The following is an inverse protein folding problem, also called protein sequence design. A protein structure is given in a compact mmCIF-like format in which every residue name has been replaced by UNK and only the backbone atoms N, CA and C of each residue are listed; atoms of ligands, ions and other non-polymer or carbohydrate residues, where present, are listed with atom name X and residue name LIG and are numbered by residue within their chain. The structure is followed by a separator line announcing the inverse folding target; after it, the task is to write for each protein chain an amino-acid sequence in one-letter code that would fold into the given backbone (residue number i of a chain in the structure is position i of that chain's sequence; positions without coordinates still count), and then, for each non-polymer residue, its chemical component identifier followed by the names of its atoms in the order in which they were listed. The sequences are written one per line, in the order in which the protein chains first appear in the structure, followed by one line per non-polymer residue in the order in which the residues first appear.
data_IF_227746593924
#
_entry.id   IF_227746593924
#
_cell.length_a   1.000
_cell.length_b   1.000
_cell.length_c   1.000
_cell.angle_alpha   90.00
_cell.angle_beta   90.00
_cell.angle_gamma   90.00
#
_symmetry.space_group_name_H-M   'P 1'
#
loop_
_entity.id
_entity.type
_entity.pdbx_description
1 polymer ?
#
# COMPACT_ATOMS: atom_id res chain seq x y z
N UNK A 1 -37.15 1.66 -19.68
CA UNK A 1 -36.09 2.30 -18.38
C UNK A 1 -36.28 1.06 -17.77
N UNK A 2 -35.58 0.04 -17.28
CA UNK A 2 -36.08 -0.41 -15.98
C UNK A 2 -34.37 -0.19 -15.41
N UNK A 3 -35.69 -0.05 -14.20
CA UNK A 3 -34.65 0.54 -12.46
C UNK A 3 -33.81 -0.14 -12.01
N UNK A 4 -32.86 0.50 -11.26
CA UNK A 4 -31.57 0.16 -11.08
C UNK A 4 -31.93 -0.02 -9.76
N UNK A 5 -31.99 -1.56 -10.23
CA UNK A 5 -32.22 -2.38 -8.20
C UNK A 5 -30.72 -1.84 -7.64
N UNK A 6 -30.22 -1.28 -6.49
CA UNK A 6 -29.54 -1.09 -5.53
C UNK A 6 -30.06 -1.89 -4.98
N UNK A 7 -29.03 -3.46 -4.48
CA UNK A 7 -28.79 -4.22 -3.10
C UNK A 7 -28.17 -3.13 -2.32
N UNK A 8 -29.51 -2.54 -1.46
CA UNK A 8 -28.43 -2.20 -0.39
C UNK A 8 -28.53 -3.40 0.50
N UNK A 9 -27.32 -3.88 1.11
CA UNK A 9 -26.82 -4.61 2.04
C UNK A 9 -27.83 -4.50 3.57
N UNK A 10 -29.17 -4.44 4.27
CA UNK A 10 -29.70 -4.36 5.04
C UNK A 10 -29.13 -6.35 5.84
N UNK A 11 -28.26 -6.35 6.78
CA UNK A 11 -28.55 -6.98 8.15
C UNK A 11 -27.57 -6.15 9.08
N UNK A 12 -28.18 -5.60 9.49
CA UNK A 12 -27.93 -4.75 11.17
C UNK A 12 -28.74 -5.66 12.15
N UNK A 13 -29.64 -6.87 11.95
CA UNK A 13 -30.07 -7.29 13.25
C UNK A 13 -29.87 -8.64 13.36
N UNK A 14 -28.17 -9.78 12.57
CA UNK A 14 -28.22 -10.92 13.59
C UNK A 14 -26.75 -11.15 13.57
N UNK A 15 -25.88 -10.05 14.32
CA UNK A 15 -24.57 -10.25 14.73
C UNK A 15 -24.27 -9.77 16.36
N UNK A 16 -25.00 -10.29 16.68
CA UNK A 16 -23.96 -10.37 18.46
C UNK A 16 -23.31 -11.78 18.75
N UNK A 17 -24.91 -12.82 18.52
CA UNK A 17 -24.35 -14.24 18.66
C UNK A 17 -23.64 -14.84 17.97
N UNK A 18 -23.78 -15.29 16.64
CA UNK A 18 -22.92 -15.57 15.22
C UNK A 18 -21.83 -15.07 15.43
N UNK A 19 -21.21 -13.57 15.63
CA UNK A 19 -19.61 -13.28 15.13
C UNK A 19 -18.75 -13.90 16.32
N UNK A 20 -19.39 -14.17 17.51
CA UNK A 20 -18.12 -14.91 18.74
C UNK A 20 -18.38 -16.39 18.48
N UNK A 21 -18.91 -16.51 17.24
CA UNK A 21 -19.05 -18.07 16.94
C UNK A 21 -18.32 -18.93 15.57
N UNK A 22 -18.21 -17.77 14.68
CA UNK A 22 -17.22 -18.11 13.63
C UNK A 22 -16.10 -17.92 13.61
N UNK A 23 -15.19 -19.03 13.20
CA UNK A 23 -13.69 -19.40 13.09
C UNK A 23 -13.15 -18.30 12.41
N UNK A 24 -12.18 -18.19 13.17
CA UNK A 24 -11.28 -17.23 12.33
C UNK A 24 -10.95 -17.21 10.60
N UNK A 25 -10.98 -18.42 10.79
CA UNK A 25 -10.28 -19.41 9.42
C UNK A 25 -11.48 -18.80 8.66
N UNK A 26 -13.40 -19.02 9.12
CA UNK A 26 -14.12 -18.67 8.06
C UNK A 26 -14.40 -17.17 7.95
N UNK A 27 -14.19 -16.34 8.69
CA UNK A 27 -14.41 -15.13 8.65
C UNK A 27 -12.88 -14.50 7.23
N UNK A 28 -11.79 -14.91 7.57
CA UNK A 28 -11.24 -15.02 6.44
C UNK A 28 -11.42 -15.35 5.10
N UNK A 29 -11.69 -16.50 4.50
CA UNK A 29 -12.65 -16.92 3.33
C UNK A 29 -13.84 -15.96 2.99
N UNK A 30 -14.27 -15.64 3.86
CA UNK A 30 -15.30 -14.93 3.89
C UNK A 30 -14.60 -13.32 2.95
N UNK A 31 -13.75 -12.70 3.95
CA UNK A 31 -13.09 -11.69 3.47
C UNK A 31 -12.08 -12.22 1.46
N UNK A 32 -12.22 -13.10 1.28
CA UNK A 32 -11.30 -13.67 0.37
C UNK A 32 -12.37 -13.44 -0.63
N UNK A 33 -13.68 -14.26 -0.66
CA UNK A 33 -14.57 -14.34 -1.62
C UNK A 33 -15.23 -12.65 -2.09
N UNK A 34 -15.29 -11.85 -1.09
CA UNK A 34 -16.03 -10.51 -1.23
C UNK A 34 -14.39 -9.99 -2.09
N UNK A 35 -13.35 -9.72 -1.87
CA UNK A 35 -12.23 -9.42 -2.33
C UNK A 35 -12.80 -9.52 -4.59
N UNK A 36 -12.79 -11.13 -4.37
CA UNK A 36 -12.57 -11.94 -5.82
C UNK A 36 -13.77 -11.22 -6.36
N UNK A 37 -15.00 -11.24 -5.78
CA UNK A 37 -15.85 -10.66 -6.44
C UNK A 37 -16.16 -9.18 -6.42
N UNK A 38 -15.89 -8.60 -5.85
CA UNK A 38 -15.36 -6.89 -6.44
C UNK A 38 -14.64 -6.72 -7.65
N UNK A 39 -13.14 -8.01 -7.76
CA UNK A 39 -12.23 -7.67 -8.72
C UNK A 39 -13.05 -8.47 -10.39
N UNK A 40 -13.83 -9.34 -9.99
CA UNK A 40 -14.87 -10.11 -11.14
C UNK A 40 -15.62 -9.10 -11.77
N UNK A 41 -16.70 -8.35 -10.78
CA UNK A 41 -17.41 -7.56 -11.49
C UNK A 41 -16.87 -6.09 -11.71
N UNK A 42 -16.16 -5.71 -11.41
CA UNK A 42 -15.48 -4.54 -11.51
C UNK A 42 -13.98 -4.19 -11.77
N UNK A 43 -13.59 -5.19 -13.07
CA UNK A 43 -11.89 -5.12 -13.38
C UNK A 43 -12.13 -3.93 -13.83
N UNK A 44 -13.09 -3.76 -14.50
CA UNK A 44 -12.89 -2.29 -15.91
C UNK A 44 -12.87 -1.12 -15.03
N UNK A 45 -13.09 -0.60 -13.87
CA UNK A 45 -13.07 0.63 -12.38
C UNK A 45 -12.45 0.11 -11.41
N UNK A 46 -11.49 -1.04 -11.55
CA UNK A 46 -10.96 -1.47 -10.44
C UNK A 46 -9.99 -0.47 -9.48
N UNK A 47 -9.51 0.32 -10.17
CA UNK A 47 -9.10 1.68 -9.24
C UNK A 47 -9.81 2.41 -8.49
N UNK A 48 -11.44 2.30 -8.30
CA UNK A 48 -12.60 2.71 -7.87
C UNK A 48 -12.66 2.11 -6.43
N UNK A 49 -11.75 0.79 -6.34
CA UNK A 49 -12.18 -0.49 -4.87
C UNK A 49 -10.67 -0.63 -4.46
N UNK A 50 -9.64 0.07 -5.30
CA UNK A 50 -8.34 0.06 -4.51
C UNK A 50 -8.12 -0.68 -3.17
N UNK A 51 -8.44 0.40 -2.38
CA UNK A 51 -8.33 0.60 -0.91
C UNK A 51 -9.28 -0.62 -0.21
N UNK A 52 -10.73 -0.69 -0.20
CA UNK A 52 -11.10 -1.61 -0.13
C UNK A 52 -10.58 -3.14 -0.02
N UNK A 53 -10.32 -3.49 -1.24
CA UNK A 53 -9.54 -4.71 -1.52
C UNK A 53 -8.20 -4.78 -1.20
N UNK A 54 -7.15 -3.69 -0.80
CA UNK A 54 -6.58 -3.88 -0.05
C UNK A 54 -7.01 -4.31 1.80
N UNK A 55 -7.70 -3.69 2.17
CA UNK A 55 -8.54 -4.35 2.93
C UNK A 55 -9.27 -5.22 3.45
N UNK A 56 -9.52 -6.24 2.43
CA UNK A 56 -10.24 -7.61 2.33
C UNK A 56 -9.69 -8.37 1.94
N UNK A 57 -8.12 -8.16 1.14
CA UNK A 57 -7.45 -9.09 0.91
C UNK A 57 -6.31 -9.55 2.20
N UNK A 58 -6.28 -8.22 2.83
CA UNK A 58 -5.50 -8.51 4.09
C UNK A 58 -6.22 -8.77 5.09
N UNK A 59 -7.31 -9.30 5.80
CA UNK A 59 -7.70 -10.02 6.01
C UNK A 59 -8.14 -11.65 5.97
N UNK A 60 -7.71 -11.82 4.65
CA UNK A 60 -7.63 -13.45 4.19
C UNK A 60 -6.46 -13.82 3.67
N UNK A 61 -6.99 -15.24 3.37
CA UNK A 61 -4.92 -15.63 3.19
C UNK A 61 -4.61 -14.95 1.70
N UNK A 62 -4.54 -14.86 0.92
CA UNK A 62 -4.19 -14.03 0.22
C UNK A 62 -3.24 -13.04 0.41
N UNK A 63 -2.38 -13.08 0.94
CA UNK A 63 -1.24 -11.77 1.70
C UNK A 63 -0.42 -11.16 0.14
N UNK A 64 -0.39 -11.90 -0.61
CA UNK A 64 0.50 -11.64 -2.10
C UNK A 64 -0.63 -10.29 -2.79
N UNK A 65 -2.13 -10.51 -2.92
CA UNK A 65 -2.76 -9.99 -3.42
C UNK A 65 -3.13 -8.48 -2.30
N UNK A 66 -3.13 -8.54 -1.40
CA UNK A 66 -2.85 -8.12 -0.06
C UNK A 66 -1.48 -6.91 -0.23
N UNK A 67 -0.38 -7.42 -0.49
CA UNK A 67 0.53 -6.18 -1.15
C UNK A 67 0.55 -6.01 -2.04
N UNK A 68 -0.33 -6.02 -3.27
CA UNK A 68 -0.16 -5.45 -4.33
C UNK A 68 -1.17 -4.09 -3.89
N UNK A 69 -2.43 -4.91 -3.37
CA UNK A 69 -3.30 -3.63 -3.32
C UNK A 69 -2.74 -2.74 -2.56
N UNK A 70 -1.93 -3.00 -1.49
CA UNK A 70 -1.41 -1.89 0.05
C UNK A 70 -0.60 -1.29 -0.92
N UNK A 71 0.09 -1.66 -2.12
CA UNK A 71 0.86 -0.65 -2.62
C UNK A 71 0.52 0.15 -3.48
N UNK A 72 -0.65 -0.57 -4.64
CA UNK A 72 -1.49 0.87 -5.13
C UNK A 72 -2.03 1.71 -4.44
N UNK A 73 -2.50 1.51 -2.99
CA UNK A 73 -3.82 2.03 -2.25
C UNK A 73 -2.85 3.36 -1.90
N UNK A 74 -1.29 3.20 -1.73
CA UNK A 74 -0.53 4.15 -0.93
C UNK A 74 0.13 5.02 -1.78
N UNK A 75 0.52 4.81 -3.22
CA UNK A 75 0.54 5.33 -4.12
C UNK A 75 -0.48 6.41 -4.44
N UNK A 76 -2.33 5.72 -4.52
CA UNK A 76 -2.99 6.77 -4.74
C UNK A 76 -3.19 7.71 -3.39
N UNK A 77 -2.68 7.30 -2.50
CA UNK A 77 -3.16 8.34 -1.29
C UNK A 77 -2.10 9.34 -1.05
N UNK A 78 -0.77 8.85 -1.76
CA UNK A 78 0.49 9.80 -1.75
C UNK A 78 0.29 10.84 -2.92
N UNK A 79 -0.52 10.40 -3.98
CA UNK A 79 -0.80 11.28 -5.40
C UNK A 79 -1.97 12.07 -5.31
N UNK A 80 -2.48 11.88 -4.32
CA UNK A 80 -3.92 12.90 -3.58
C UNK A 80 -3.60 13.90 -2.41
N UNK A 81 -2.22 13.57 -1.93
CA UNK A 81 -1.12 14.58 -1.09
C UNK A 81 -1.71 13.85 0.55
N UNK A 82 -2.96 12.95 0.67
CA UNK A 82 -3.25 12.17 2.09
C UNK A 82 -1.93 11.27 2.71
N UNK A 83 -0.74 12.00 2.89
CA UNK A 83 0.37 11.50 3.23
C UNK A 83 0.39 10.20 4.82
N UNK A 84 -0.84 10.98 5.21
CA UNK A 84 -0.46 9.97 6.72
C UNK A 84 -1.21 8.43 6.35
N UNK A 85 -2.24 8.70 4.99
CA UNK A 85 -2.74 7.37 5.24
C UNK A 85 -2.10 6.51 3.79
N UNK A 86 -1.60 7.51 3.07
CA UNK A 86 -0.19 7.02 2.06
C UNK A 86 0.96 5.98 3.21
N UNK A 87 1.43 6.48 3.97
CA UNK A 87 2.28 5.96 5.08
C UNK A 87 1.74 5.06 5.32
N UNK A 88 0.82 4.80 6.33
CA UNK A 88 0.08 3.54 6.62
C UNK A 88 0.00 2.62 5.60
N UNK A 89 -0.72 2.89 4.45
CA UNK A 89 -0.60 1.62 3.31
C UNK A 89 0.66 1.07 3.09
N UNK A 90 1.73 2.19 3.05
CA UNK A 90 2.86 1.55 2.88
C UNK A 90 4.11 0.81 3.95
N UNK A 91 3.44 1.22 4.90
CA UNK A 91 4.25 0.62 6.71
C UNK A 91 3.04 -0.70 6.49
N UNK A 92 2.26 -1.10 5.86
CA UNK A 92 1.36 -1.93 6.23
C UNK A 92 1.56 -3.21 4.79
N UNK A 93 2.35 -2.92 3.69
CA UNK A 93 3.03 -3.55 2.48
C UNK A 93 4.04 -3.60 3.05
N UNK A 94 5.02 -2.82 4.07
CA UNK A 94 6.37 -3.42 4.12
C UNK A 94 5.93 -4.36 4.97
N UNK A 95 4.90 -4.68 6.50
CA UNK A 95 5.13 -5.42 6.87
C UNK A 95 4.57 -6.67 6.28
N UNK A 96 4.07 -6.89 5.14
CA UNK A 96 3.67 -7.84 4.47
C UNK A 96 4.99 -8.85 3.41
N UNK A 97 6.25 -8.08 3.57
CA UNK A 97 7.11 -8.47 2.60
C UNK A 97 7.61 -9.93 2.98
N UNK A 98 7.68 -9.64 4.39
CA UNK A 98 8.25 -10.81 5.49
C UNK A 98 7.26 -12.66 5.24
N UNK A 99 5.96 -12.24 4.88
CA UNK A 99 5.17 -13.17 4.86
C UNK A 99 4.62 -13.63 3.12
N UNK A 100 5.47 -13.17 1.75
CA UNK A 100 4.97 -13.43 0.94
C UNK A 100 6.09 -13.63 0.07
N UNK A 101 6.47 -14.32 -1.09
CA UNK A 101 7.43 -14.18 -1.59
C UNK A 101 7.10 -12.67 -2.81
N UNK A 102 8.31 -11.76 -2.93
CA UNK A 102 7.49 -10.54 -3.52
C UNK A 102 8.90 -10.36 -4.55
N UNK A 103 8.49 -9.44 -5.49
CA UNK A 103 9.25 -8.96 -6.46
C UNK A 103 10.52 -7.38 -5.89
N UNK A 104 11.60 -7.73 -6.58
CA UNK A 104 11.89 -6.31 -6.24
C UNK A 104 11.66 -5.24 -6.19
N UNK A 105 11.00 -5.04 -7.44
CA UNK A 105 10.22 -4.01 -7.62
C UNK A 105 8.80 -3.53 -6.44
N UNK A 106 8.07 -4.67 -6.36
CA UNK A 106 7.30 -4.03 -5.14
C UNK A 106 8.28 -3.92 -3.95
N UNK A 107 9.43 -4.02 -3.37
CA UNK A 107 9.93 -3.39 -2.31
C UNK A 107 10.54 -2.03 -2.77
N UNK A 108 10.82 -2.01 -3.67
CA UNK A 108 11.22 -0.51 -4.00
C UNK A 108 10.29 0.42 -4.11
N UNK A 109 9.04 0.05 -4.54
CA UNK A 109 7.90 0.89 -4.74
C UNK A 109 7.48 1.33 -3.08
N UNK A 110 7.52 0.28 -2.51
CA UNK A 110 7.16 0.43 -0.89
C UNK A 110 8.20 1.68 -0.59
N UNK A 111 9.22 1.47 -0.57
CA UNK A 111 10.78 1.87 0.44
C UNK A 111 10.83 3.53 -0.19
N UNK A 112 10.52 3.16 -1.63
CA UNK A 112 10.73 5.07 -2.50
C UNK A 112 9.25 5.91 -1.79
N UNK A 113 7.61 5.38 -2.10
CA UNK A 113 6.51 5.87 -1.48
C UNK A 113 6.80 6.28 0.13
N UNK A 114 7.69 5.69 0.92
CA UNK A 114 8.04 5.86 2.37
C UNK A 114 8.66 7.00 2.29
N UNK A 115 10.13 7.02 1.30
CA UNK A 115 10.97 7.68 1.78
C UNK A 115 10.18 9.64 0.89
N UNK A 116 9.26 9.51 0.06
CA UNK A 116 8.36 10.69 -0.48
C UNK A 116 7.55 11.02 0.93
N UNK A 117 6.91 10.26 1.25
CA UNK A 117 5.98 10.58 2.55
C UNK A 117 6.85 11.11 3.55
N UNK A 118 7.32 10.73 4.06
CA UNK A 118 8.58 10.98 5.62
C UNK A 118 8.87 12.62 4.67
N UNK A 119 9.57 12.60 3.52
CA UNK A 119 10.37 13.83 3.47
C UNK A 119 9.28 15.02 3.22
N UNK A 120 8.15 14.76 2.54
CA UNK A 120 7.48 15.83 2.88
C UNK A 120 6.79 16.45 4.03
N UNK A 121 6.83 15.13 4.87
CA UNK A 121 6.16 15.61 6.60
C UNK A 121 7.43 16.24 7.37
N UNK A 122 8.42 16.07 6.63
CA UNK A 122 9.47 17.07 7.72
C UNK A 122 10.79 15.95 8.20
N UNK A 123 10.32 14.54 8.22
CA UNK A 123 11.01 12.96 9.22
C UNK A 123 12.63 12.61 7.99
N UNK A 124 13.34 13.88 7.60
CA UNK A 124 14.00 14.27 6.79
C UNK A 124 15.39 13.17 6.71
N UNK A 125 15.69 12.55 8.33
CA UNK A 125 16.40 11.34 8.19
C UNK A 125 15.88 9.67 8.24
N UNK A 126 14.29 9.61 8.40
CA UNK A 126 13.56 8.56 8.45
C UNK A 126 13.23 8.45 6.88
N UNK A 127 13.53 9.28 5.63
CA UNK A 127 13.16 9.16 4.39
C UNK A 127 14.07 8.80 3.52
N UNK A 128 15.45 9.23 4.03
CA UNK A 128 16.55 8.79 3.76
C UNK A 128 16.97 7.28 4.15
N UNK A 129 16.72 6.65 4.81
CA UNK A 129 17.02 5.35 5.27
C UNK A 129 15.68 4.76 4.29
N UNK A 130 14.79 4.99 4.01
CA UNK A 130 13.82 4.62 2.84
C UNK A 130 14.41 4.60 1.98
N UNK A 131 14.64 5.59 0.95
CA UNK A 131 15.36 5.90 -0.04
C UNK A 131 16.72 4.65 -0.56
N UNK A 132 17.89 5.00 0.51
CA UNK A 132 18.69 3.93 0.68
C UNK A 132 18.34 2.15 0.52
N UNK A 133 16.65 1.92 1.53
CA UNK A 133 16.30 0.57 0.88
C UNK A 133 15.46 0.13 -0.03
N UNK A 134 15.00 1.20 -0.86
CA UNK A 134 14.76 1.34 -2.07
C UNK A 134 15.53 0.77 -3.22
N UNK A 135 16.87 1.43 -3.04
CA UNK A 135 18.39 1.65 -4.02
C UNK A 135 18.29 -0.06 -3.94
N UNK A 136 18.78 -0.55 -2.60
CA UNK A 136 19.21 -1.95 -1.95
C UNK A 136 18.11 -3.06 -2.57
N UNK A 137 16.78 -2.75 -2.62
CA UNK A 137 16.16 -3.45 -3.56
C UNK A 137 16.49 -3.78 -4.92
N UNK A 138 16.56 -3.10 -5.38
CA UNK A 138 17.08 -2.95 -7.10
C UNK A 138 18.64 -3.09 -7.68
N UNK A 139 19.54 -2.78 -6.51
CA UNK A 139 20.79 -2.95 -6.91
C UNK A 139 21.26 -4.67 -7.31
N UNK A 140 20.02 -5.43 -6.92
CA UNK A 140 20.25 -6.98 -7.16
C UNK A 140 19.97 -7.41 -8.43
N UNK A 141 19.21 -6.48 -9.25
CA UNK A 141 18.93 -6.67 -10.71
C UNK A 141 19.98 -5.67 -11.52
N UNK A 142 20.18 -6.15 -12.68
CA UNK A 142 20.68 -5.34 -13.65
C UNK A 142 20.96 -4.24 -13.77
N UNK A 143 21.43 -3.06 -13.55
CA UNK A 143 21.86 -1.39 -12.81
C UNK A 143 21.00 -0.65 -13.96
N UNK A 144 21.42 -1.51 -15.15
CA UNK A 144 20.53 -0.45 -16.54
C UNK A 144 19.83 -0.55 -16.48
N UNK A 145 18.77 -1.13 -16.05
CA UNK A 145 17.05 -0.88 -15.91
C UNK A 145 16.61 0.47 -15.30
N UNK A 146 17.48 0.03 -13.70
CA UNK A 146 17.31 1.17 -13.03
C UNK A 146 17.83 2.13 -12.72
N UNK A 147 18.79 2.71 -13.50
CA UNK A 147 19.35 4.14 -13.61
C UNK A 147 18.91 5.08 -13.20
N UNK A 148 17.49 5.45 -14.01
CA UNK A 148 16.57 6.77 -13.66
C UNK A 148 16.20 6.91 -12.51
N UNK A 149 16.24 5.43 -12.07
CA UNK A 149 15.18 5.40 -10.73
C UNK A 149 16.15 5.61 -9.39
N UNK A 150 17.49 5.48 -9.54
CA UNK A 150 18.43 5.34 -8.60
C UNK A 150 19.32 7.14 -8.47
N UNK A 151 19.39 7.48 -9.85
CA UNK A 151 19.47 8.44 -10.04
C UNK A 151 18.62 9.94 -9.10
N UNK A 152 17.03 9.70 -9.44
CA UNK A 152 16.53 10.14 -8.62
C UNK A 152 16.48 9.98 -7.29
N UNK A 153 16.12 9.19 -6.68
CA UNK A 153 16.93 8.54 -5.26
C UNK A 153 17.68 9.32 -4.61
N UNK A 154 19.37 9.24 -5.27
CA UNK A 154 20.40 10.63 -5.21
C UNK A 154 19.52 11.95 -4.99
N UNK A 155 19.30 12.24 -5.82
CA UNK A 155 19.03 13.78 -5.80
C UNK A 155 17.99 13.99 -5.17
N UNK A 156 16.76 12.84 -4.21
CA UNK A 156 15.90 13.42 -3.62
C UNK A 156 16.70 13.07 -2.00
N UNK A 157 17.94 12.43 -1.84
CA UNK A 157 18.18 12.39 -0.81
C UNK A 157 19.29 13.67 -0.51
N UNK A 158 19.65 14.13 -1.34
CA UNK A 158 20.42 15.33 -1.30
C UNK A 158 19.36 16.97 -1.15
N UNK A 159 17.96 16.89 -1.42
CA UNK A 159 17.10 17.32 -0.90
C UNK A 159 16.71 17.75 0.65
N UNK A 160 16.78 16.44 0.87
CA UNK A 160 16.47 16.13 2.37
C UNK A 160 17.95 16.37 3.00
N UNK A 161 18.97 16.36 2.88
CA UNK A 161 20.01 17.46 3.62
C UNK A 161 20.13 18.68 3.94
N UNK A 162 19.57 19.30 2.08
CA UNK A 162 19.38 21.30 2.47
C UNK A 162 18.64 21.49 3.12
N UNK A 163 17.58 20.63 3.50
CA UNK A 163 16.29 20.91 4.01
C UNK A 163 16.67 21.24 5.56
N UNK A 164 17.10 19.89 5.95
CA UNK A 164 17.65 19.82 7.32
C UNK A 164 18.45 20.87 8.28
N UNK A 165 19.30 20.90 7.32
CA UNK A 165 20.02 21.92 7.69
C UNK A 165 19.80 23.21 7.22
N UNK A 166 18.78 23.80 7.02
CA UNK A 166 17.71 25.35 6.74
C UNK A 166 16.93 24.99 8.21
N UNK A 167 17.02 24.01 8.83
CA UNK A 167 15.62 23.46 10.13
C UNK A 167 16.01 24.19 11.07
N UNK A 168 17.82 23.25 10.90
CA UNK A 168 18.38 23.71 12.31
C UNK A 168 18.96 24.75 12.22
N UNK A 169 18.84 25.64 11.45
CA UNK A 169 19.80 27.27 12.12
C UNK A 169 18.40 27.70 11.97
N UNK A 170 17.18 27.59 12.37
CA UNK A 170 15.83 28.32 12.72
C UNK A 170 15.87 28.47 14.36
#
# INVERSE_FOLDING_TARGET
MPGNITYTFRHVLVSDAVYGTMLKQERSTLHLFVAQAIEHLYSDRIDGYVEILANHYLRSPQLDRALHYMILAGQRAANNYANEQARQHFVTALGLLSKVVYQPSQAFEIHHGLGDVLMLVGEYQASRTHYKSAMEAIEVEDSDVYINELSDLDRKMGITFERQGDFDKA
#
